data_IF_492790498256
#
_entry.id   IF_492790498256
#
_cell.length_a   1.000
_cell.length_b   1.000
_cell.length_c   1.000
_cell.angle_alpha   90.00
_cell.angle_beta   90.00
_cell.angle_gamma   90.00
#
_symmetry.space_group_name_H-M   'P 1'
#
loop_
_entity.id
_entity.type
_entity.pdbx_description
1 polymer ?
#
# COMPACT_ATOMS: atom_id res chain seq x y z
N UNK A 1 -12.49 -10.10 12.42
CA UNK A 1 -11.70 -10.15 10.85
C UNK A 1 -10.45 -10.37 10.92
N UNK A 2 -10.07 -11.81 10.31
CA UNK A 2 -8.85 -12.28 10.10
C UNK A 2 -8.26 -11.78 8.47
N UNK A 3 -7.11 -11.81 8.86
CA UNK A 3 -6.14 -11.37 8.03
C UNK A 3 -5.54 -11.81 7.11
N UNK A 4 -6.36 -12.55 5.94
CA UNK A 4 -5.64 -13.25 4.96
C UNK A 4 -3.96 -13.06 4.46
N UNK A 5 -3.26 -14.52 4.36
CA UNK A 5 -1.79 -14.41 3.80
C UNK A 5 -1.87 -13.53 2.26
N UNK A 6 -2.77 -13.50 1.91
CA UNK A 6 -2.63 -12.19 0.46
C UNK A 6 -3.11 -10.88 0.99
N UNK A 7 -4.11 -10.73 1.84
CA UNK A 7 -3.74 -9.49 2.76
C UNK A 7 -2.84 -8.79 3.29
N UNK A 8 -2.19 -9.80 3.94
CA UNK A 8 -0.61 -9.28 4.39
C UNK A 8 0.46 -9.19 3.53
N UNK A 9 0.43 -9.87 1.99
CA UNK A 9 1.72 -9.60 1.01
C UNK A 9 1.12 -8.43 0.37
N UNK A 10 -0.37 -8.10 0.38
CA UNK A 10 -0.90 -6.55 -0.48
C UNK A 10 -0.41 -5.48 0.82
N UNK A 11 -0.60 -5.82 2.34
CA UNK A 11 -0.23 -4.72 2.45
C UNK A 11 1.47 -3.91 3.16
N UNK A 12 2.15 -5.57 3.24
CA UNK A 12 3.82 -5.34 2.58
C UNK A 12 4.42 -5.08 1.39
N UNK A 13 3.52 -4.99 0.75
CA UNK A 13 3.83 -4.40 -1.02
C UNK A 13 3.62 -3.08 -0.91
N UNK A 14 2.57 -2.80 -0.62
CA UNK A 14 1.93 -1.40 -0.87
C UNK A 14 2.69 -0.68 0.06
N UNK A 15 3.01 -1.28 1.54
CA UNK A 15 4.15 -0.01 2.22
C UNK A 15 5.79 -0.06 1.94
N UNK A 16 6.38 -1.05 1.33
CA UNK A 16 7.11 -0.73 0.37
C UNK A 16 7.41 0.01 -0.62
N UNK A 17 6.03 0.26 -1.27
CA UNK A 17 6.07 1.22 -2.94
C UNK A 17 4.30 1.54 -2.73
N UNK A 18 4.22 2.35 -1.99
CA UNK A 18 2.59 3.26 -1.96
C UNK A 18 2.20 3.43 -3.20
N UNK A 19 3.07 3.89 -4.04
CA UNK A 19 2.21 4.53 -5.76
C UNK A 19 2.24 2.84 -6.58
N UNK A 20 2.41 1.64 -5.94
CA UNK A 20 2.32 0.81 -6.93
C UNK A 20 0.86 0.52 -7.77
N UNK A 21 0.90 0.67 -9.17
CA UNK A 21 -0.32 0.26 -9.93
C UNK A 21 -0.93 -1.12 -9.69
N UNK A 22 -2.49 -1.34 -9.23
CA UNK A 22 -2.98 -2.15 -9.57
C UNK A 22 -2.61 -3.62 -10.12
N UNK A 23 -2.28 -3.31 -10.86
CA UNK A 23 -1.50 -4.77 -12.57
C UNK A 23 -0.41 -4.90 -11.54
N UNK A 24 0.72 -4.30 -10.87
CA UNK A 24 1.88 -4.27 -10.71
C UNK A 24 1.68 -5.20 -9.20
N UNK A 25 0.90 -4.84 -8.71
CA UNK A 25 0.58 -5.21 -7.14
C UNK A 25 -0.11 -7.15 -7.38
N UNK A 26 -1.20 -6.76 -8.42
CA UNK A 26 -1.78 -8.11 -9.16
C UNK A 26 -0.95 -9.10 -9.12
N UNK A 27 0.38 -8.54 -10.06
CA UNK A 27 1.18 -10.02 -10.83
C UNK A 27 2.33 -9.90 -9.00
N UNK A 28 2.46 -9.49 -8.09
CA UNK A 28 3.13 -9.39 -6.93
C UNK A 28 2.25 -10.43 -6.20
N UNK A 29 1.24 -10.12 -5.68
CA UNK A 29 0.12 -10.67 -5.09
C UNK A 29 -0.39 -11.97 -5.92
N UNK A 30 -0.21 -12.42 -6.85
CA UNK A 30 -0.13 -13.36 -7.53
C UNK A 30 -2.52 -13.48 -7.75
N UNK A 31 -2.58 -12.57 -8.15
CA UNK A 31 -4.06 -12.22 -7.99
C UNK A 31 -4.79 -11.34 -9.62
N UNK A 32 -5.79 -11.44 -9.71
CA UNK A 32 -6.56 -10.95 -11.20
C UNK A 32 -6.53 -9.60 -10.57
N UNK A 33 -6.44 -8.31 -11.18
CA UNK A 33 -6.08 -6.92 -10.97
C UNK A 33 -7.40 -6.56 -10.40
N UNK A 34 -8.90 -7.18 -11.06
CA UNK A 34 -10.01 -7.04 -10.27
C UNK A 34 -10.11 -7.58 -8.43
N UNK A 35 -9.50 -8.64 -8.45
CA UNK A 35 -9.85 -8.71 -6.86
C UNK A 35 -8.97 -8.01 -6.32
N UNK A 36 -7.15 -8.03 -6.81
CA UNK A 36 -6.77 -6.91 -5.80
C UNK A 36 -7.55 -5.60 -5.27
N UNK A 37 -7.37 -4.81 -6.50
CA UNK A 37 -8.66 -4.04 -5.85
C UNK A 37 -9.80 -3.93 -5.02
N UNK A 38 -10.58 -4.84 -5.40
CA UNK A 38 -11.36 -5.40 -4.01
C UNK A 38 -10.77 -5.91 -2.81
N UNK A 39 -9.67 -6.21 -2.50
CA UNK A 39 -9.26 -6.11 -1.16
C UNK A 39 -8.48 -5.24 -0.70
N UNK A 40 -7.83 -4.18 -1.56
CA UNK A 40 -7.56 -3.06 -1.23
C UNK A 40 -8.28 -2.23 -0.95
N UNK A 41 -9.73 -1.77 -1.36
CA UNK A 41 -10.36 -1.13 -0.76
C UNK A 41 -10.90 -1.69 0.46
N UNK A 42 -11.04 -2.72 0.24
CA UNK A 42 -12.02 -3.27 1.63
C UNK A 42 -10.84 -2.97 3.09
N UNK A 43 -9.38 -3.38 2.81
CA UNK A 43 -8.40 -3.02 3.27
C UNK A 43 -8.47 -1.43 3.92
N UNK A 44 -8.71 -0.25 2.76
CA UNK A 44 -8.68 1.46 2.97
C UNK A 44 -10.21 1.30 4.01
N UNK A 45 -11.46 0.70 4.15
CA UNK A 45 -12.39 0.92 4.57
C UNK A 45 -12.55 0.20 5.58
N UNK A 46 -12.02 -1.33 6.23
CA UNK A 46 -11.35 -1.57 7.19
C UNK A 46 -10.78 -1.09 8.08
N UNK A 47 -9.64 -0.11 7.69
CA UNK A 47 -8.66 0.99 8.42
C UNK A 47 -7.74 0.33 8.85
N UNK A 48 -7.45 -0.73 7.56
CA UNK A 48 -5.92 -1.34 7.89
C UNK A 48 -4.87 -0.44 6.66
N UNK A 49 -5.50 0.66 6.11
CA UNK A 49 -4.43 1.48 5.45
C UNK A 49 -5.44 2.36 5.98
N UNK A 50 -4.29 3.36 7.12
CA UNK A 50 -4.98 4.58 7.46
C UNK A 50 -4.34 6.15 6.70
N UNK A 51 -3.44 6.15 5.91
CA UNK A 51 -3.28 7.29 5.00
C UNK A 51 -1.70 6.41 4.19
N UNK A 52 -1.77 7.32 3.13
CA UNK A 52 -0.47 7.27 1.71
C UNK A 52 0.09 8.52 2.27
N UNK A 53 1.11 8.03 2.58
CA UNK A 53 2.03 9.22 2.66
C UNK A 53 3.21 9.65 2.11
N UNK A 54 3.86 10.64 1.53
CA UNK A 54 5.18 10.47 0.87
C UNK A 54 6.15 10.94 1.60
N UNK A 55 7.18 9.98 1.25
CA UNK A 55 8.46 10.18 1.99
C UNK A 55 9.36 11.01 1.81
N UNK A 56 9.32 12.67 1.72
CA UNK A 56 9.73 13.81 1.65
C UNK A 56 11.62 13.48 2.29
N UNK A 57 12.54 14.31 1.28
CA UNK A 57 13.89 14.64 1.96
C UNK A 57 14.13 16.15 2.66
N UNK A 58 14.34 15.90 3.64
CA UNK A 58 14.22 17.46 4.61
C UNK A 58 15.58 18.10 3.90
N UNK A 59 16.64 17.86 3.21
CA UNK A 59 17.40 18.37 2.89
C UNK A 59 17.33 19.04 1.50
N UNK A 60 16.24 18.62 0.65
CA UNK A 60 15.98 19.02 -0.86
C UNK A 60 15.16 19.78 -0.18
N UNK A 61 14.31 19.80 0.64
CA UNK A 61 13.43 20.97 1.22
C UNK A 61 13.79 21.80 1.95
N UNK A 62 15.15 22.24 1.99
CA UNK A 62 15.56 23.25 2.96
C UNK A 62 14.96 23.42 4.33
N UNK A 63 14.78 22.65 4.70
CA UNK A 63 13.99 22.01 6.03
C UNK A 63 15.19 22.13 7.26
N UNK A 64 15.36 23.35 8.17
CA UNK A 64 16.54 23.04 9.25
C UNK A 64 15.78 21.69 9.89
N UNK A 65 16.31 20.98 10.22
CA UNK A 65 16.53 19.77 11.31
C UNK A 65 16.55 20.59 12.50
N UNK A 66 15.58 20.47 13.59
CA UNK A 66 15.25 21.28 14.93
C UNK A 66 15.57 20.46 15.58
#
# INVERSE_FOLDING_TARGET
>A
MTLDATDRKILAALQRKGRMSNADLSEQVNLSPSACHRRVQRLEAEGFIRDYVALLDARKLDLPTT
#
